data_IF_687579769410
#
_entry.id   IF_687579769410
#
_cell.length_a   1.000
_cell.length_b   1.000
_cell.length_c   1.000
_cell.angle_alpha   90.00
_cell.angle_beta   90.00
_cell.angle_gamma   90.00
#
_symmetry.space_group_name_H-M   'P 1'
#
loop_
_entity.id
_entity.type
_entity.pdbx_description
1 polymer ?
#
# COMPACT_ATOMS: atom_id res chain seq x y z
N UNK A 1 -15.75 -20.94 -38.31
CA UNK A 1 -14.58 -21.96 -37.87
C UNK A 1 -14.90 -21.45 -36.40
N UNK A 2 -15.82 -21.54 -35.35
CA UNK A 2 -15.82 -21.20 -34.15
C UNK A 2 -14.97 -21.92 -32.75
N UNK A 3 -14.27 -21.52 -32.44
CA UNK A 3 -13.02 -21.85 -31.30
C UNK A 3 -13.82 -21.86 -30.38
N UNK A 4 -14.61 -22.82 -30.01
CA UNK A 4 -14.92 -22.94 -28.48
C UNK A 4 -13.57 -22.82 -27.68
N UNK A 5 -13.23 -21.56 -26.89
CA UNK A 5 -11.96 -21.78 -26.10
C UNK A 5 -12.98 -22.63 -24.21
N UNK A 6 -12.77 -23.58 -24.29
CA UNK A 6 -13.07 -23.88 -23.05
C UNK A 6 -12.36 -22.97 -21.74
N UNK A 7 -12.67 -21.99 -21.13
CA UNK A 7 -12.26 -21.06 -20.44
C UNK A 7 -11.51 -22.26 -19.14
N UNK A 8 -10.58 -22.52 -18.85
CA UNK A 8 -10.16 -23.33 -17.39
C UNK A 8 -10.96 -21.69 -16.54
N UNK A 9 -11.17 -22.58 -15.57
CA UNK A 9 -11.30 -21.65 -14.25
C UNK A 9 -9.99 -20.95 -13.91
N UNK A 10 -9.10 -19.83 -14.24
CA UNK A 10 -8.29 -19.46 -13.76
C UNK A 10 -8.88 -18.00 -12.81
N UNK A 11 -8.29 -18.58 -11.19
CA UNK A 11 -8.07 -17.57 -10.33
C UNK A 11 -7.26 -16.49 -10.73
N UNK A 12 -7.23 -15.39 -11.04
CA UNK A 12 -6.56 -14.55 -11.50
C UNK A 12 -5.20 -14.35 -11.16
N UNK A 13 -3.97 -13.58 -11.54
CA UNK A 13 -3.07 -13.09 -10.81
C UNK A 13 -2.80 -12.39 -9.87
N UNK A 14 -3.84 -11.36 -9.04
CA UNK A 14 -4.08 -10.83 -8.34
C UNK A 14 -5.18 -11.05 -8.04
N UNK A 15 -5.10 -12.44 -7.10
CA UNK A 15 -5.48 -12.37 -5.98
C UNK A 15 -5.24 -11.82 -4.94
N UNK A 16 -5.38 -10.86 -4.13
CA UNK A 16 -5.50 -11.06 -2.69
C UNK A 16 -6.78 -11.33 -2.48
N UNK A 17 -6.60 -12.54 -1.39
CA UNK A 17 -8.07 -13.49 -1.58
C UNK A 17 -8.86 -12.98 -0.98
N UNK A 18 -10.09 -13.36 -1.65
CA UNK A 18 -11.84 -12.72 -1.59
C UNK A 18 -12.00 -14.24 -1.03
N UNK A 19 -11.51 -15.34 -0.79
CA UNK A 19 -11.66 -16.79 -0.36
C UNK A 19 -11.72 -16.15 0.97
N UNK A 20 -13.52 -15.89 1.19
CA UNK A 20 -13.68 -15.90 2.75
C UNK A 20 -15.48 -16.73 2.57
N UNK A 21 -15.84 -17.12 1.43
CA UNK A 21 -16.58 -17.57 0.71
C UNK A 21 -17.31 -18.65 0.22
N UNK A 22 -15.73 -20.04 0.05
CA UNK A 22 -16.19 -20.94 -1.17
C UNK A 22 -15.48 -22.25 0.10
N UNK A 23 -16.41 -22.38 0.79
CA UNK A 23 -16.32 -23.75 1.95
C UNK A 23 -16.51 -24.90 1.02
N UNK A 24 -16.27 -25.26 -0.05
CA UNK A 24 -16.63 -27.02 -0.65
C UNK A 24 -14.77 -26.83 -1.44
N UNK A 25 -14.25 -26.72 -1.09
CA UNK A 25 -12.59 -27.64 -1.60
C UNK A 25 -11.83 -28.18 -0.06
N UNK A 26 -12.74 -28.74 1.22
CA UNK A 26 -11.94 -29.05 1.92
C UNK A 26 -11.06 -30.24 1.95
N UNK A 27 -11.06 -31.25 0.64
CA UNK A 27 -9.96 -32.08 0.99
C UNK A 27 -8.82 -32.61 0.42
N UNK A 28 -8.71 -31.46 -1.25
CA UNK A 28 -7.75 -31.06 -1.56
C UNK A 28 -6.76 -29.94 -2.04
N UNK A 29 -6.04 -29.89 -0.75
CA UNK A 29 -4.37 -29.02 -1.33
C UNK A 29 -3.63 -28.99 -0.09
N UNK A 30 -2.59 -29.33 -0.04
CA UNK A 30 -1.00 -29.71 0.80
C UNK A 30 -0.66 -28.64 1.00
N UNK A 31 -0.87 -27.64 0.75
CA UNK A 31 -0.15 -26.29 0.96
C UNK A 31 -0.46 -25.71 2.65
N UNK A 32 0.68 -25.59 3.40
CA UNK A 32 0.03 -24.79 4.60
C UNK A 32 0.15 -24.04 4.90
N UNK A 33 -0.66 -23.47 6.00
CA UNK A 33 -1.70 -21.84 5.70
C UNK A 33 -0.62 -21.20 5.49
N UNK A 34 0.91 -21.67 6.44
CA UNK A 34 2.14 -20.27 6.32
C UNK A 34 2.50 -20.06 5.41
N UNK A 35 2.54 -21.07 4.43
CA UNK A 35 3.40 -20.76 3.11
C UNK A 35 2.26 -19.80 1.99
N UNK A 36 0.97 -19.95 2.29
CA UNK A 36 -0.16 -18.75 1.51
C UNK A 36 0.22 -17.76 2.21
N UNK A 37 0.23 -17.41 3.63
CA UNK A 37 0.70 -16.55 4.38
C UNK A 37 1.80 -15.83 3.83
N UNK A 38 2.96 -16.37 3.75
CA UNK A 38 3.87 -15.81 3.19
C UNK A 38 3.94 -15.35 1.48
N UNK A 39 3.15 -16.55 0.70
CA UNK A 39 3.12 -16.02 -0.61
C UNK A 39 2.24 -14.15 -0.89
N UNK A 40 1.03 -14.17 0.51
CA UNK A 40 0.22 -12.89 0.29
C UNK A 40 1.49 -11.93 0.82
N UNK A 41 2.17 -11.92 1.65
CA UNK A 41 2.93 -11.23 2.05
C UNK A 41 4.24 -10.52 1.37
N UNK A 42 5.03 -11.49 0.31
CA UNK A 42 5.55 -11.42 -0.48
C UNK A 42 5.30 -10.58 -1.57
N UNK A 43 3.80 -10.51 -2.17
CA UNK A 43 3.29 -9.50 -2.69
C UNK A 43 2.69 -8.25 -2.70
N UNK A 44 2.90 -7.83 -0.97
CA UNK A 44 2.96 -6.35 -0.83
C UNK A 44 2.90 -4.99 -0.50
N UNK A 45 4.90 -5.51 -1.13
CA UNK A 45 5.37 -4.59 -1.04
C UNK A 45 5.76 -3.87 -2.40
N UNK A 46 5.48 -2.57 -2.41
CA UNK A 46 5.59 -1.33 -2.80
C UNK A 46 4.89 -1.09 -4.62
N UNK A 47 4.59 -0.39 -5.05
CA UNK A 47 3.65 0.77 -5.74
C UNK A 47 4.28 0.32 -6.94
N UNK A 48 5.80 -0.22 -6.75
CA UNK A 48 6.48 0.01 -7.79
C UNK A 48 7.57 -1.53 -8.34
N UNK A 49 7.39 -2.58 -7.32
CA UNK A 49 8.55 -3.56 -7.38
C UNK A 49 7.55 -5.26 -7.36
N UNK A 50 6.51 -5.27 -7.49
CA UNK A 50 6.22 -6.44 -8.12
C UNK A 50 6.92 -7.25 -9.29
N UNK A 51 6.96 -8.31 -9.03
CA UNK A 51 7.87 -9.37 -9.90
C UNK A 51 7.23 -10.37 -10.29
N UNK A 52 6.76 -10.67 -11.37
CA UNK A 52 6.37 -11.61 -12.23
C UNK A 52 7.25 -12.91 -12.60
N UNK A 53 7.07 -14.26 -11.71
CA UNK A 53 7.64 -15.69 -12.07
C UNK A 53 8.09 -16.40 -13.27
N UNK A 54 6.62 -16.31 -13.78
CA UNK A 54 6.24 -17.51 -15.04
C UNK A 54 5.07 -16.23 -15.67
N UNK A 55 4.99 -16.54 -17.12
CA UNK A 55 3.89 -16.32 -18.20
C UNK A 55 3.43 -17.64 -18.47
N UNK A 56 2.10 -17.75 -18.62
CA UNK A 56 1.03 -18.35 -18.97
C UNK A 56 0.63 -17.29 -20.40
N UNK A 57 0.80 -18.48 -21.93
CA UNK A 57 0.38 -17.83 -22.84
C UNK A 57 -1.18 -17.99 -23.41
N UNK A 58 -1.69 -16.83 -23.61
CA UNK A 58 -2.68 -16.99 -23.99
C UNK A 58 -4.00 -15.66 -24.40
N UNK A 59 -3.29 -14.19 -23.57
CA UNK A 59 -4.27 -13.56 -23.60
C UNK A 59 -3.90 -12.44 -24.30
N UNK A 60 -3.73 -12.60 -25.72
CA UNK A 60 -3.46 -11.12 -26.50
C UNK A 60 -5.15 -10.64 -26.75
N UNK A 61 -5.35 -9.58 -25.97
CA UNK A 61 -6.82 -9.53 -26.72
C UNK A 61 -6.24 -7.64 -26.85
N UNK A 62 -6.35 -6.69 -28.38
CA UNK A 62 -5.62 -5.78 -28.94
C UNK A 62 -7.14 -5.15 -28.26
N UNK A 63 -6.49 -3.90 -28.09
CA UNK A 63 -7.40 -2.65 -27.28
C UNK A 63 -8.92 -2.85 -27.89
N UNK A 64 -8.76 -2.41 -29.55
CA UNK A 64 -9.62 -2.15 -30.51
C UNK A 64 -11.00 -3.52 -30.41
N UNK A 65 -10.29 -4.63 -29.64
CA UNK A 65 -11.53 -5.60 -29.33
C UNK A 65 -12.37 -5.62 -28.12
N UNK A 66 -11.93 -4.57 -27.11
CA UNK A 66 -11.76 -4.01 -26.19
C UNK A 66 -13.33 -3.56 -26.64
N UNK A 67 -14.75 -3.72 -26.73
CA UNK A 67 -16.11 -3.37 -26.90
C UNK A 67 -17.46 -3.85 -25.80
N UNK A 68 -18.02 -2.83 -25.80
CA UNK A 68 -19.17 -3.60 -24.93
C UNK A 68 -19.77 -5.12 -25.21
N UNK A 69 -19.95 -5.01 -26.78
CA UNK A 69 -20.36 -6.51 -27.11
C UNK A 69 -19.24 -7.19 -26.34
N UNK A 70 -18.13 -7.39 -26.66
CA UNK A 70 -17.35 -8.35 -26.22
C UNK A 70 -16.99 -8.36 -24.90
N UNK A 71 -17.49 -7.33 -24.32
CA UNK A 71 -17.31 -7.72 -22.68
C UNK A 71 -18.98 -7.94 -22.13
N UNK A 72 -19.70 -7.83 -23.27
CA UNK A 72 -21.36 -8.41 -23.48
C UNK A 72 -21.38 -10.38 -22.94
N UNK A 73 -20.49 -10.73 -23.16
CA UNK A 73 -19.96 -12.04 -23.76
C UNK A 73 -20.03 -12.80 -21.88
N UNK A 74 -20.08 -14.04 -21.91
CA UNK A 74 -19.50 -14.88 -20.61
C UNK A 74 -18.56 -14.21 -20.02
N UNK A 75 -17.73 -15.07 -20.73
CA UNK A 75 -16.16 -14.76 -20.51
C UNK A 75 -15.62 -13.61 -20.60
N UNK A 76 -16.22 -12.23 -21.31
CA UNK A 76 -15.44 -11.21 -21.93
C UNK A 76 -14.77 -10.50 -21.08
N UNK A 77 -15.39 -9.95 -19.80
CA UNK A 77 -14.49 -9.26 -18.89
C UNK A 77 -14.08 -10.00 -18.02
N UNK A 78 -13.59 -11.37 -17.92
CA UNK A 78 -12.95 -12.08 -17.50
C UNK A 78 -11.23 -12.22 -18.24
N UNK A 79 -11.55 -12.39 -19.36
CA UNK A 79 -10.46 -12.63 -20.62
C UNK A 79 -9.76 -11.17 -20.75
N UNK A 80 -10.82 -10.37 -20.41
CA UNK A 80 -10.17 -8.31 -20.22
C UNK A 80 -9.51 -8.54 -19.26
N UNK A 81 -9.32 -8.50 -18.13
CA UNK A 81 -8.98 -8.62 -16.30
C UNK A 81 -7.81 -9.23 -17.33
N UNK A 82 -7.84 -11.05 -17.69
CA UNK A 82 -6.77 -11.53 -17.59
C UNK A 82 -5.64 -10.84 -18.46
N UNK A 83 -5.41 -10.58 -19.96
CA UNK A 83 -4.58 -10.06 -20.67
C UNK A 83 -4.17 -8.58 -20.19
N UNK A 84 -5.42 -7.61 -19.37
CA UNK A 84 -4.42 -6.52 -18.76
C UNK A 84 -3.24 -7.07 -18.04
N UNK A 85 -3.30 -7.92 -16.83
CA UNK A 85 -2.93 -8.63 -15.69
C UNK A 85 -1.49 -9.28 -16.63
N UNK A 86 -1.57 -10.08 -17.78
CA UNK A 86 -0.32 -10.40 -18.35
C UNK A 86 0.29 -8.79 -19.01
N UNK A 87 0.26 -8.23 -19.58
CA UNK A 87 0.36 -7.51 -20.49
C UNK A 87 1.30 -6.20 -19.28
N UNK A 88 0.46 -6.54 -18.15
CA UNK A 88 1.29 -5.42 -16.62
C UNK A 88 2.57 -6.45 -16.73
N UNK A 89 2.20 -7.52 -16.35
CA UNK A 89 3.42 -8.55 -15.75
C UNK A 89 4.76 -8.28 -16.87
N UNK A 90 4.51 -8.68 -18.48
CA UNK A 90 4.89 -8.44 -19.12
C UNK A 90 5.83 -7.43 -18.97
N UNK A 91 5.25 -6.73 -19.14
CA UNK A 91 5.74 -4.83 -18.93
C UNK A 91 6.81 -5.22 -17.19
N UNK A 92 6.71 -5.50 -16.20
CA UNK A 92 7.69 -5.41 -15.27
C UNK A 92 8.62 -6.64 -15.28
N UNK A 93 8.68 -7.42 -15.87
CA UNK A 93 9.76 -8.24 -16.72
C UNK A 93 10.81 -7.54 -17.19
N UNK A 94 10.64 -6.68 -18.61
CA UNK A 94 11.06 -5.86 -19.23
C UNK A 94 11.78 -5.03 -18.52
N UNK A 95 11.16 -4.37 -17.44
CA UNK A 95 11.51 -3.31 -16.54
C UNK A 95 12.93 -4.16 -15.86
N UNK A 96 12.90 -4.94 -15.44
CA UNK A 96 13.97 -5.84 -14.29
C UNK A 96 14.94 -6.79 -15.48
N UNK A 97 14.98 -6.88 -16.66
CA UNK A 97 15.20 -7.58 -18.06
C UNK A 97 15.70 -8.92 -17.10
N UNK A 98 14.36 -9.80 -16.70
CA UNK A 98 14.16 -10.88 -16.36
C UNK A 98 13.69 -12.56 -17.32
N UNK A 99 13.86 -11.74 -18.97
CA UNK A 99 13.01 -11.93 -20.03
C UNK A 99 14.10 -13.58 -20.06
N UNK A 100 13.49 -14.30 -20.05
CA UNK A 100 14.16 -15.71 -20.89
C UNK A 100 13.99 -16.50 -22.21
N UNK A 101 15.57 -16.20 -22.74
CA UNK A 101 15.31 -16.83 -24.30
C UNK A 101 14.34 -17.68 -24.99
N UNK A 102 13.58 -18.42 -24.29
CA UNK A 102 12.31 -19.44 -23.91
C UNK A 102 11.35 -18.55 -24.86
N UNK A 103 10.89 -17.15 -24.10
CA UNK A 103 9.91 -16.42 -23.94
C UNK A 103 9.95 -15.37 -24.89
N UNK A 104 10.97 -15.23 -26.12
CA UNK A 104 11.06 -14.55 -27.21
C UNK A 104 10.14 -14.61 -28.68
N UNK A 105 9.38 -15.79 -28.55
CA UNK A 105 7.83 -15.95 -29.22
C UNK A 105 7.14 -14.80 -29.23
N UNK A 106 7.00 -14.22 -27.89
CA UNK A 106 6.17 -12.50 -27.44
C UNK A 106 6.86 -11.43 -27.73
N UNK A 107 8.21 -11.61 -28.38
CA UNK A 107 8.96 -10.43 -28.38
C UNK A 107 8.18 -9.07 -29.26
N UNK A 108 7.50 -9.65 -30.82
CA UNK A 108 6.79 -8.70 -31.43
C UNK A 108 5.68 -7.75 -30.11
N UNK A 109 4.95 -8.54 -29.51
CA UNK A 109 3.82 -7.85 -28.26
C UNK A 109 4.93 -7.11 -27.66
N UNK A 110 6.41 -7.64 -27.22
CA UNK A 110 6.66 -6.98 -25.84
C UNK A 110 7.60 -5.61 -26.75
N UNK A 111 7.90 -5.37 -27.92
CA UNK A 111 7.85 -4.30 -28.41
C UNK A 111 7.05 -2.77 -28.65
N UNK A 112 5.28 -3.86 -28.99
CA UNK A 112 4.34 -2.81 -29.29
C UNK A 112 3.94 -2.41 -27.31
N UNK A 113 4.05 -3.74 -26.28
CA UNK A 113 3.37 -3.31 -25.29
C UNK A 113 3.87 -1.79 -24.09
N UNK A 114 3.60 -1.54 -24.01
CA UNK A 114 3.64 0.12 -22.58
C UNK A 114 2.66 0.44 -21.67
N UNK A 115 3.20 1.26 -20.96
CA UNK A 115 2.07 1.48 -19.75
C UNK A 115 1.72 2.30 -20.06
N UNK A 116 1.31 3.05 -21.28
CA UNK A 116 0.36 4.02 -22.20
C UNK A 116 -0.86 2.55 -22.74
N UNK A 117 -0.62 1.87 -23.34
CA UNK A 117 -1.46 0.64 -23.61
C UNK A 117 -2.19 0.24 -22.24
N UNK A 118 -1.20 -0.42 -21.79
CA UNK A 118 -1.99 -0.78 -20.43
C UNK A 118 -3.09 -0.37 -19.78
N UNK A 119 -2.63 0.85 -19.61
CA UNK A 119 -3.74 2.24 -18.88
C UNK A 119 -5.12 1.99 -19.68
N UNK A 120 -4.71 2.09 -21.30
CA UNK A 120 -5.66 2.44 -22.20
C UNK A 120 -6.78 1.47 -22.35
N UNK A 121 -5.90 0.12 -21.90
CA UNK A 121 -6.87 -1.30 -21.94
C UNK A 121 -7.72 -0.97 -20.54
N UNK A 122 -7.08 -0.50 -19.49
CA UNK A 122 -7.83 -0.31 -18.43
C UNK A 122 -8.95 0.49 -18.55
N UNK A 123 -9.04 1.76 -18.76
CA UNK A 123 -9.95 2.91 -19.00
C UNK A 123 -11.04 1.76 -19.95
N UNK A 124 -10.86 1.18 -21.13
CA UNK A 124 -11.62 0.50 -21.78
C UNK A 124 -12.29 0.04 -21.33
N UNK A 125 -11.46 -1.17 -20.36
CA UNK A 125 -12.31 -2.05 -18.89
C UNK A 125 -13.88 -1.35 -18.51
N UNK A 126 -13.26 -0.38 -18.20
CA UNK A 126 -13.57 0.87 -16.73
C UNK A 126 -15.21 1.36 -17.37
N UNK A 127 -15.04 1.83 -18.62
CA UNK A 127 -15.68 2.21 -19.51
C UNK A 127 -16.90 1.11 -19.53
N UNK A 128 -16.70 0.20 -20.44
CA UNK A 128 -17.28 -1.04 -20.75
C UNK A 128 -18.03 -1.50 -19.64
N UNK A 129 -17.52 -1.70 -18.22
CA UNK A 129 -17.80 -2.02 -16.93
C UNK A 129 -19.43 -1.47 -16.21
N UNK A 130 -19.20 0.06 -16.05
CA UNK A 130 -19.94 1.01 -16.07
C UNK A 130 -21.38 0.77 -16.97
N UNK A 131 -21.05 0.74 -17.88
CA UNK A 131 -22.91 0.89 -19.41
C UNK A 131 -23.51 -0.92 -18.85
N UNK A 132 -23.01 -1.48 -18.18
CA UNK A 132 -23.72 -2.90 -18.16
C UNK A 132 -24.28 -3.25 -16.37
N UNK A 133 -24.29 -2.01 -15.71
CA UNK A 133 -25.71 -1.91 -14.86
C UNK A 133 -25.87 -3.42 -13.27
N UNK A 134 -24.34 -4.63 -13.64
CA UNK A 134 -23.91 -5.26 -12.72
C UNK A 134 -22.58 -5.14 -12.51
N UNK A 135 -22.54 -4.68 -11.49
CA UNK A 135 -20.50 -4.32 -11.11
C UNK A 135 -20.06 -5.81 -11.25
N UNK A 136 -19.08 -5.76 -12.18
CA UNK A 136 -17.98 -6.67 -12.09
C UNK A 136 -16.76 -6.10 -10.95
N UNK A 137 -16.37 -6.77 -10.50
CA UNK A 137 -14.65 -6.27 -9.37
C UNK A 137 -14.07 -5.60 -9.80
N UNK A 138 -13.76 -4.30 -9.68
CA UNK A 138 -12.89 -3.33 -10.80
C UNK A 138 -11.22 -3.03 -10.02
N UNK A 139 -11.16 -3.81 -8.60
CA UNK A 139 -10.54 -3.33 -7.82
C UNK A 139 -8.69 -3.28 -8.17
N UNK A 140 -8.59 -4.95 -9.13
CA UNK A 140 -7.25 -5.41 -9.52
C UNK A 140 -6.93 -3.95 -10.70
N UNK A 141 -8.11 -3.59 -11.80
CA UNK A 141 -7.74 -3.27 -12.96
C UNK A 141 -7.58 -1.26 -12.59
N UNK A 142 -8.68 -0.95 -10.99
CA UNK A 142 -7.93 0.25 -10.74
C UNK A 142 -6.67 0.36 -10.49
N UNK A 143 -6.06 -0.85 -9.87
CA UNK A 143 -4.53 -0.79 -9.13
C UNK A 143 -3.57 -0.46 -10.52
N UNK A 144 -3.80 -1.55 -11.25
CA UNK A 144 -2.66 -1.83 -12.66
C UNK A 144 -2.73 -0.40 -13.20
N UNK A 145 -3.84 0.62 -13.66
CA UNK A 145 -3.76 1.44 -14.31
C UNK A 145 -3.16 2.50 -13.17
N UNK A 146 -2.94 2.94 -11.88
CA UNK A 146 -2.68 4.29 -10.96
C UNK A 146 -0.91 2.98 -10.85
N UNK A 147 -1.33 2.09 -11.03
CA UNK A 147 0.73 1.42 -11.20
C UNK A 147 1.25 2.09 -12.06
N UNK A 148 0.25 1.52 -13.28
CA UNK A 148 0.49 2.21 -15.11
C UNK A 148 0.90 4.01 -15.12
N UNK A 149 0.05 4.88 -14.25
CA UNK A 149 0.67 6.21 -14.08
C UNK A 149 1.92 6.39 -13.49
N UNK A 150 1.71 5.76 -12.45
CA UNK A 150 3.10 5.80 -11.22
C UNK A 150 4.22 5.60 -11.87
N UNK A 151 4.34 4.32 -13.04
CA UNK A 151 5.72 4.18 -13.71
C UNK A 151 5.80 5.19 -14.90
N UNK A 152 4.83 6.03 -15.43
CA UNK A 152 4.67 6.84 -16.41
C UNK A 152 4.91 8.37 -15.64
N UNK A 153 5.35 8.74 -14.41
CA UNK A 153 5.26 9.98 -13.56
C UNK A 153 3.91 10.67 -13.78
N UNK A 154 3.10 10.35 -13.87
CA UNK A 154 1.57 10.84 -14.22
C UNK A 154 1.08 10.90 -12.57
N UNK A 155 1.49 11.07 -11.73
CA UNK A 155 1.06 10.84 -10.45
C UNK A 155 -0.39 11.78 -10.32
N UNK A 156 -0.68 13.00 -10.53
CA UNK A 156 -1.49 13.68 -10.20
C UNK A 156 -2.44 12.74 -11.30
N UNK A 157 -2.58 12.19 -12.29
CA UNK A 157 -3.59 11.36 -12.75
C UNK A 157 -4.04 10.60 -12.08
N UNK A 158 -3.37 9.55 -10.93
CA UNK A 158 -3.98 8.40 -10.26
C UNK A 158 -5.72 8.66 -8.99
N UNK A 159 -5.30 10.25 -8.70
CA UNK A 159 -6.23 10.29 -8.13
C UNK A 159 -8.02 9.80 -8.03
N UNK A 160 -8.03 9.85 -9.35
CA UNK A 160 -9.75 9.59 -9.91
C UNK A 160 -9.96 8.08 -9.45
N UNK A 161 -8.87 7.44 -9.59
CA UNK A 161 -8.62 5.54 -9.41
C UNK A 161 -8.28 5.44 -8.36
N UNK A 162 -7.72 6.33 -7.12
CA UNK A 162 -7.78 6.04 -5.98
C UNK A 162 -9.02 6.47 -5.35
N UNK A 163 -9.62 7.36 -5.96
CA UNK A 163 -10.95 7.46 -5.34
C UNK A 163 -12.11 6.65 -5.30
N UNK A 164 -12.36 5.79 -6.07
CA UNK A 164 -12.68 4.75 -6.69
C UNK A 164 -12.39 3.04 -6.27
N UNK A 165 -11.38 3.27 -5.69
CA UNK A 165 -10.35 1.67 -4.52
C UNK A 165 -11.49 2.03 -3.30
N UNK A 166 -12.21 1.48 -3.16
CA UNK A 166 -12.73 1.58 -1.65
C UNK A 166 -12.02 0.32 -1.27
N UNK A 167 -11.17 0.65 -0.25
CA UNK A 167 -10.35 -0.24 0.56
C UNK A 167 -11.33 -1.14 1.79
N UNK A 168 -11.85 -2.02 1.46
CA UNK A 168 -12.25 -2.89 2.46
C UNK A 168 -11.06 -3.80 3.12
N UNK A 169 -10.27 -4.11 2.24
CA UNK A 169 -9.38 -5.39 2.61
C UNK A 169 -8.15 -4.49 3.46
N UNK A 170 -7.47 -5.06 3.97
CA UNK A 170 -5.83 -4.53 4.28
C UNK A 170 -4.92 -4.32 3.52
N UNK A 171 -4.73 -5.26 2.49
CA UNK A 171 -3.66 -4.45 1.48
C UNK A 171 -4.07 -3.37 0.77
N UNK A 172 -4.98 -3.46 0.53
CA UNK A 172 -5.79 -1.94 -0.32
C UNK A 172 -5.71 -1.09 0.73
N UNK A 173 -5.94 -0.84 1.92
CA UNK A 173 -5.76 0.59 2.61
C UNK A 173 -4.33 0.63 2.68
N UNK A 174 -2.87 -0.56 2.48
CA UNK A 174 -1.67 -0.19 3.09
C UNK A 174 -1.64 0.53 1.16
N UNK A 175 -1.88 0.63 0.18
CA UNK A 175 -1.52 0.64 -1.19
C UNK A 175 -2.94 2.46 -1.17
N UNK A 176 -3.87 2.24 -1.21
CA UNK A 176 -4.27 3.77 -1.01
C UNK A 176 -3.80 4.62 -0.96
N UNK A 177 -3.33 4.08 1.09
CA UNK A 177 -2.30 5.18 1.78
C UNK A 177 -0.96 5.76 1.05
N UNK A 178 -0.26 4.57 0.57
CA UNK A 178 0.90 4.77 -0.47
C UNK A 178 0.57 6.12 -1.65
N UNK A 179 -0.32 5.88 -2.29
CA UNK A 179 -0.99 6.53 -3.50
C UNK A 179 -1.54 7.79 -2.57
N UNK A 180 -2.61 8.19 -1.67
CA UNK A 180 -2.50 9.41 -1.42
C UNK A 180 -1.26 10.12 -0.76
N UNK A 181 -0.10 9.70 -0.26
CA UNK A 181 0.94 9.99 0.06
C UNK A 181 1.36 10.51 -1.44
N UNK A 182 2.23 10.01 -2.52
CA UNK A 182 1.98 10.34 -3.94
C UNK A 182 1.63 11.56 -4.36
N UNK A 183 0.29 11.49 -3.99
CA UNK A 183 -0.28 12.60 -4.29
C UNK A 183 -0.42 14.10 -3.40
N UNK A 184 0.53 14.27 -2.39
CA UNK A 184 0.99 14.82 -1.76
C UNK A 184 -0.60 15.13 -0.65
N UNK A 185 -1.12 14.18 -0.44
CA UNK A 185 -2.54 14.56 0.75
C UNK A 185 -2.37 13.20 1.40
N UNK A 186 -1.32 14.27 2.16
CA UNK A 186 -1.28 13.59 3.82
C UNK A 186 -2.02 13.20 4.58
N UNK A 187 -2.87 14.60 4.95
CA UNK A 187 -3.95 14.11 5.84
C UNK A 187 -5.26 12.52 5.24
N UNK A 188 -5.17 12.18 3.97
CA UNK A 188 -5.64 11.18 4.00
C UNK A 188 -4.86 9.70 3.85
N UNK A 189 -3.88 9.95 3.53
CA UNK A 189 -2.82 8.94 3.40
C UNK A 189 -3.07 8.57 4.91
N UNK A 190 -2.12 9.66 5.84
CA UNK A 190 -2.27 8.62 7.72
C UNK A 190 -3.68 8.91 7.75
N UNK A 191 -5.05 8.79 7.28
CA UNK A 191 -6.18 8.68 8.25
C UNK A 191 -6.39 6.83 7.40
N UNK A 192 -5.75 6.92 6.12
CA UNK A 192 -5.67 5.30 5.68
C UNK A 192 -4.82 4.44 6.49
N UNK A 193 -3.27 4.89 6.74
CA UNK A 193 -2.61 4.46 7.70
C UNK A 193 -3.37 3.90 9.12
N UNK A 194 -4.19 4.56 9.91
CA UNK A 194 -4.49 4.88 10.55
C UNK A 194 -5.55 3.51 10.72
N UNK A 195 -6.19 3.25 9.91
CA UNK A 195 -7.58 2.98 9.86
C UNK A 195 -6.66 1.26 9.92
N UNK A 196 -5.81 1.21 8.92
CA UNK A 196 -5.19 0.06 8.37
C UNK A 196 -4.57 -0.65 9.70
N UNK A 197 -3.91 0.63 10.99
CA UNK A 197 -3.63 -0.24 11.84
C UNK A 197 -4.46 -0.90 12.88
N UNK A 198 -5.53 0.25 12.90
CA UNK A 198 -6.68 -0.31 13.74
C UNK A 198 -7.54 -1.67 13.31
N UNK A 199 -7.19 -2.03 12.08
CA UNK A 199 -7.68 -3.30 11.76
C UNK A 199 -6.46 -4.63 11.87
N UNK A 200 -5.09 -4.37 11.39
CA UNK A 200 -4.22 -5.15 11.69
C UNK A 200 -3.69 -5.12 13.06
N UNK A 201 -4.16 -4.46 13.63
CA UNK A 201 -3.47 -4.38 15.44
C UNK A 201 -1.91 -4.00 14.98
N UNK A 202 -1.84 -3.28 14.57
CA UNK A 202 -0.41 -1.68 14.48
C UNK A 202 0.87 -2.64 13.71
N UNK A 203 0.69 -2.62 12.63
CA UNK A 203 1.78 -2.73 11.66
C UNK A 203 2.88 -1.89 11.24
N UNK A 204 4.33 -2.36 12.11
CA UNK A 204 5.28 -1.60 11.39
C UNK A 204 5.70 -0.74 10.54
N UNK A 205 5.10 -1.44 9.55
CA UNK A 205 5.34 -0.69 7.47
C UNK A 205 4.30 0.46 7.71
N UNK A 206 3.27 0.33 8.44
CA UNK A 206 2.04 1.74 8.12
C UNK A 206 2.70 2.42 9.33
N UNK A 207 3.13 2.39 10.63
CA UNK A 207 4.30 3.05 11.39
C UNK A 207 5.12 3.85 10.67
N UNK A 208 6.55 2.86 9.52
CA UNK A 208 7.34 3.69 8.92
C UNK A 208 6.69 4.19 7.77
N UNK A 209 5.35 4.13 7.52
CA UNK A 209 4.70 5.01 6.17
C UNK A 209 4.62 6.17 6.82
N UNK A 210 3.46 6.33 7.95
CA UNK A 210 3.56 7.45 8.94
C UNK A 210 4.69 8.57 9.17
N UNK A 211 5.91 7.68 9.57
CA UNK A 211 7.26 8.35 10.09
C UNK A 211 7.43 9.30 8.64
N UNK A 212 7.98 8.98 7.47
CA UNK A 212 8.13 9.11 6.47
C UNK A 212 7.26 10.41 5.94
N UNK A 213 5.91 10.29 5.96
CA UNK A 213 4.43 11.27 6.18
C UNK A 213 5.20 12.71 7.03
N UNK A 214 5.38 12.12 7.93
CA UNK A 214 5.83 13.75 9.14
C UNK A 214 7.20 14.08 8.44
N UNK A 215 8.30 13.41 8.51
CA UNK A 215 9.62 13.71 7.89
C UNK A 215 9.67 14.24 6.95
N UNK A 216 8.49 14.19 5.66
CA UNK A 216 8.62 14.97 4.24
C UNK A 216 7.73 16.58 5.00
N UNK A 217 6.91 16.84 5.73
CA UNK A 217 6.35 17.51 6.03
C UNK A 217 7.00 18.24 6.73
N UNK A 218 7.68 18.11 7.60
CA UNK A 218 8.82 18.53 8.52
C UNK A 218 9.93 19.36 7.53
N UNK A 219 10.52 18.59 6.54
CA UNK A 219 11.36 18.85 5.55
C UNK A 219 10.88 20.12 4.64
N UNK A 220 9.30 20.04 4.25
CA UNK A 220 9.16 21.17 3.31
C UNK A 220 9.12 22.48 4.61
N UNK A 221 8.65 22.23 5.64
CA UNK A 221 8.42 23.34 6.59
C UNK A 221 9.69 23.99 6.49
N UNK A 222 10.54 22.94 7.47
CA UNK A 222 12.14 23.24 7.37
C UNK A 222 12.73 24.26 6.42
N UNK A 223 12.62 23.65 5.27
CA UNK A 223 12.66 24.49 3.99
C UNK A 223 12.74 26.07 3.58
N UNK A 224 11.39 26.02 4.03
CA UNK A 224 10.61 27.43 4.05
C UNK A 224 10.93 28.08 5.12
N UNK A 225 10.89 27.48 6.49
CA UNK A 225 11.28 28.18 7.46
C UNK A 225 12.81 28.90 7.13
N UNK A 226 13.69 28.15 6.57
CA UNK A 226 15.01 28.84 6.39
C UNK A 226 14.93 29.88 5.62
N UNK A 227 14.07 29.84 4.79
CA UNK A 227 14.31 30.62 3.27
C UNK A 227 13.60 32.15 4.06
N UNK A 228 12.81 31.96 5.04
CA UNK A 228 11.82 33.16 5.74
C UNK A 228 12.72 33.62 6.80
N UNK A 229 14.05 32.58 7.30
CA UNK A 229 14.90 33.35 9.03
C UNK A 229 13.95 33.39 9.84
N UNK A 230 13.10 32.35 9.92
CA UNK A 230 11.96 32.63 10.87
C UNK A 230 12.77 32.00 12.45
N UNK A 231 12.43 32.58 13.43
CA UNK A 231 13.87 32.56 14.71
C UNK A 231 12.57 31.39 15.53
N UNK A 232 11.52 31.16 15.68
CA UNK A 232 10.81 30.09 16.12
C UNK A 232 10.69 29.14 14.80
N UNK A 233 10.94 27.67 15.54
CA UNK A 233 10.75 26.56 14.45
C UNK A 233 10.12 25.48 15.42
N UNK A 234 8.95 24.88 15.06
CA UNK A 234 8.11 24.24 15.60
C UNK A 234 8.53 22.88 15.38
N UNK A 235 8.32 21.80 16.69
CA UNK A 235 9.63 20.88 16.29
C UNK A 235 8.27 19.68 16.64
N UNK A 236 6.79 19.79 16.22
CA UNK A 236 5.74 19.05 16.66
C UNK A 236 6.05 18.05 15.48
N UNK A 237 6.03 17.93 14.14
CA UNK A 237 6.11 16.85 13.34
C UNK A 237 7.46 16.13 12.97
N UNK A 238 8.54 17.27 13.61
CA UNK A 238 9.76 16.40 14.50
C UNK A 238 9.66 15.18 15.19
N UNK A 239 8.86 15.43 16.44
CA UNK A 239 8.32 14.91 17.43
C UNK A 239 7.55 13.77 16.68
N UNK A 240 6.66 13.79 16.06
CA UNK A 240 5.33 12.64 15.63
C UNK A 240 6.05 11.93 14.52
N UNK A 241 7.35 12.60 14.06
CA UNK A 241 8.02 11.19 13.30
C UNK A 241 9.03 10.17 13.73
N UNK A 242 9.40 11.01 14.60
CA UNK A 242 10.54 10.46 15.58
C UNK A 242 10.17 9.55 16.49
N UNK A 243 8.29 9.51 16.88
CA UNK A 243 7.56 8.61 17.90
C UNK A 243 7.27 7.70 16.92
N UNK A 244 6.81 7.78 15.36
CA UNK A 244 5.92 6.76 14.29
C UNK A 244 7.60 5.81 14.18
N UNK A 245 8.80 6.66 13.97
CA UNK A 245 9.88 5.83 13.70
C UNK A 245 10.54 4.85 14.63
N UNK A 246 10.42 5.65 15.70
CA UNK A 246 10.70 4.44 16.94
C UNK A 246 9.41 3.31 17.20
N UNK A 247 8.18 3.37 17.12
CA UNK A 247 7.09 2.42 16.92
C UNK A 247 7.77 1.61 16.22
N UNK A 248 7.75 1.77 14.93
CA UNK A 248 7.75 1.01 13.97
C UNK A 248 9.08 0.06 14.03
N UNK A 249 10.34 0.44 14.66
CA UNK A 249 11.18 -0.07 14.99
C UNK A 249 11.31 -1.29 16.03
N UNK A 250 10.42 -1.03 16.85
CA UNK A 250 10.05 -1.35 18.13
C UNK A 250 9.35 -2.59 17.63
N UNK A 251 8.08 -2.49 16.92
CA UNK A 251 7.57 -3.68 16.34
C UNK A 251 8.02 -4.32 15.54
N UNK A 252 9.44 -3.92 14.49
CA UNK A 252 10.27 -4.94 13.80
C UNK A 252 10.47 -5.84 14.52
N UNK A 253 11.74 -5.26 15.71
CA UNK A 253 12.54 -6.01 16.61
C UNK A 253 11.58 -6.85 17.33
N UNK A 254 10.55 -6.78 17.70
CA UNK A 254 10.04 -7.87 18.41
C UNK A 254 9.06 -8.91 17.43
N UNK A 255 8.91 -8.52 15.96
CA UNK A 255 8.68 -9.41 15.24
C UNK A 255 9.82 -10.85 14.57
N UNK A 256 11.22 -10.06 14.75
CA UNK A 256 12.02 -10.49 14.54
C UNK A 256 12.47 -11.63 16.05
N UNK A 257 12.13 -11.57 17.04
CA UNK A 257 11.72 -12.43 17.84
C UNK A 257 11.31 -13.41 17.75
N UNK A 258 9.81 -13.13 17.82
CA UNK A 258 8.55 -14.34 17.60
C UNK A 258 8.74 -15.19 16.09
N UNK A 259 9.53 -14.23 14.79
CA UNK A 259 9.31 -15.26 13.12
C UNK A 259 10.52 -15.54 13.15
N UNK A 260 11.24 -16.67 13.73
CA UNK A 260 12.78 -16.84 13.17
C UNK A 260 12.58 -17.83 11.88
N UNK A 261 12.10 -16.80 10.77
CA UNK A 261 12.35 -18.20 9.63
C UNK A 261 13.72 -17.30 8.70
N UNK A 262 13.48 -17.38 7.91
CA UNK A 262 15.00 -17.35 7.09
C UNK A 262 14.52 -16.06 5.81
N UNK A 263 13.15 -15.55 5.74
CA UNK A 263 12.86 -14.44 5.08
C UNK A 263 12.58 -13.61 6.03
N UNK A 264 12.57 -13.99 7.44
CA UNK A 264 12.68 -12.16 8.40
C UNK A 264 14.16 -11.96 8.57
N UNK A 265 15.27 -13.33 8.33
CA UNK A 265 16.66 -12.43 8.39
C UNK A 265 17.23 -11.51 6.98
N UNK A 266 16.03 -11.98 6.00
CA UNK A 266 16.22 -10.91 4.84
C UNK A 266 15.40 -9.24 4.98
N UNK A 267 14.07 -9.35 5.51
CA UNK A 267 13.88 -8.45 6.11
C UNK A 267 14.67 -7.49 6.95
N UNK A 268 14.74 -8.11 8.01
CA UNK A 268 15.80 -7.71 8.71
C UNK A 268 17.39 -6.53 8.34
N UNK A 269 17.98 -7.63 7.91
CA UNK A 269 18.71 -6.98 6.54
C UNK A 269 18.58 -6.29 6.10
N UNK A 270 17.58 -6.25 5.22
CA UNK A 270 17.18 -5.12 4.33
C UNK A 270 16.52 -3.72 5.38
N UNK A 271 16.07 -4.10 6.28
CA UNK A 271 14.83 -2.85 6.91
C UNK A 271 15.42 -2.60 8.31
N UNK A 272 15.56 -3.55 9.20
CA UNK A 272 16.11 -3.72 10.46
C UNK A 272 17.40 -2.85 10.92
N UNK A 273 18.34 -3.37 10.10
CA UNK A 273 19.53 -2.74 10.31
C UNK A 273 19.96 -0.96 9.71
N UNK A 274 19.31 -0.70 8.38
CA UNK A 274 19.39 0.51 8.23
C UNK A 274 17.91 1.50 9.43
N UNK A 275 17.22 0.78 9.98
CA UNK A 275 16.67 1.90 11.43
C UNK A 275 17.52 1.94 12.46
N UNK A 276 18.13 0.52 12.92
CA UNK A 276 19.00 0.52 13.89
C UNK A 276 20.44 1.73 13.65
N UNK A 277 20.66 1.94 12.47
CA UNK A 277 22.01 2.71 12.48
C UNK A 277 21.66 3.55 12.52
N UNK A 278 20.14 4.38 12.07
CA UNK A 278 19.52 5.81 12.47
C UNK A 278 19.53 6.05 14.23
N UNK A 279 19.05 4.82 14.01
CA UNK A 279 18.50 4.54 16.32
C UNK A 279 19.98 5.19 16.75
N UNK A 280 21.10 4.11 16.23
CA UNK A 280 23.02 4.20 17.14
C UNK A 280 23.06 5.76 16.92
N UNK A 281 23.03 6.20 15.86
CA UNK A 281 23.17 7.81 15.36
C UNK A 281 22.59 8.86 16.08
N UNK A 282 21.62 8.14 16.94
CA UNK A 282 20.61 9.37 17.23
C UNK A 282 20.14 8.77 19.03
N UNK A 283 21.32 8.75 19.47
CA UNK A 283 21.30 8.00 21.16
C UNK A 283 19.97 8.73 21.84
N UNK A 284 19.44 9.68 21.81
CA UNK A 284 18.35 10.32 22.63
C UNK A 284 17.13 10.17 21.92
N UNK A 285 16.65 9.68 20.71
CA UNK A 285 15.69 9.62 20.23
C UNK A 285 14.13 8.77 21.45
N UNK A 286 14.83 7.79 21.98
CA UNK A 286 13.88 7.05 23.40
C UNK A 286 13.57 7.77 24.56
N UNK A 287 14.77 8.94 24.84
CA UNK A 287 14.12 9.87 25.83
C UNK A 287 13.27 10.83 24.94
N UNK A 288 13.42 11.56 23.92
CA UNK A 288 12.49 12.13 23.12
C UNK A 288 10.98 11.42 22.74
N UNK A 289 11.34 10.92 22.74
CA UNK A 289 9.91 9.81 22.69
C UNK A 289 9.06 10.09 24.16
N UNK A 290 9.63 9.71 24.91
CA UNK A 290 9.11 9.33 26.08
C UNK A 290 8.73 10.68 26.92
N UNK A 291 9.46 11.95 26.49
CA UNK A 291 9.13 13.23 27.28
C UNK A 291 8.14 13.60 26.34
N UNK A 292 7.96 13.15 25.13
CA UNK A 292 7.25 13.87 23.98
C UNK A 292 5.53 12.72 24.30
N UNK A 293 5.44 11.98 24.63
CA UNK A 293 4.65 10.73 25.15
C UNK A 293 3.94 11.44 25.91
N UNK A 294 4.68 11.94 27.34
CA UNK A 294 4.06 13.02 28.57
C UNK A 294 4.09 14.32 28.44
N UNK A 295 3.41 14.51 26.76
CA UNK A 295 2.60 15.93 26.87
C UNK A 295 1.43 15.95 27.52
N UNK A 296 0.94 16.76 27.97
CA UNK A 296 -0.65 16.92 28.52
C UNK A 296 -1.28 17.48 27.62
N UNK A 297 -2.68 17.05 27.01
CA UNK A 297 -3.69 17.41 26.35
C UNK A 297 -3.22 18.70 26.29
N UNK A 298 -3.57 19.59 26.86
CA UNK A 298 -3.14 21.43 26.99
C UNK A 298 -2.40 21.64 26.21
N UNK A 299 -0.69 20.93 26.35
CA UNK A 299 0.40 21.84 26.21
C UNK A 299 0.31 20.97 24.37
N UNK A 300 -0.21 19.81 23.99
CA UNK A 300 0.03 19.09 23.18
C UNK A 300 -1.31 20.40 22.23
N UNK A 301 -1.97 20.52 22.52
CA UNK A 301 -3.37 21.53 21.99
C UNK A 301 -2.77 23.07 21.46
N UNK A 302 -1.87 23.77 22.45
CA UNK A 302 -0.86 24.52 22.58
C UNK A 302 0.43 23.89 21.09
N UNK A 303 1.26 23.49 21.27
CA UNK A 303 1.66 22.90 19.97
C UNK A 303 1.39 22.95 18.58
N UNK A 304 0.01 21.91 18.63
CA UNK A 304 -0.62 21.89 17.42
C UNK A 304 -1.35 23.45 16.69
N UNK A 305 -1.58 24.19 18.16
CA UNK A 305 -2.12 25.31 17.77
C UNK A 305 -0.97 26.52 16.99
N UNK A 306 0.21 26.38 17.78
CA UNK A 306 1.79 27.31 17.51
C UNK A 306 2.08 27.03 15.77
N UNK A 307 2.21 25.84 15.73
CA UNK A 307 2.04 25.13 14.22
C UNK A 307 1.30 25.43 13.84
N UNK A 308 0.41 25.51 13.22
CA UNK A 308 -0.58 25.66 12.77
C UNK A 308 -0.86 27.38 12.56
N UNK A 309 -0.90 28.36 13.23
CA UNK A 309 -0.58 29.68 13.58
C UNK A 309 0.68 29.57 12.32
N UNK A 310 1.66 29.06 12.86
CA UNK A 310 2.95 29.12 11.61
C UNK A 310 2.75 28.85 10.40
N UNK A 311 2.40 27.78 9.69
CA UNK A 311 1.56 26.96 8.62
C UNK A 311 0.90 28.25 8.04
N UNK A 312 -0.01 28.92 8.69
CA UNK A 312 -0.97 29.93 8.17
C UNK A 312 -0.48 31.19 7.43
N UNK A 313 1.23 31.65 8.32
CA UNK A 313 2.26 32.72 8.17
C UNK A 313 3.05 32.23 6.82
N UNK A 314 3.71 30.87 6.64
CA UNK A 314 4.38 30.21 5.86
C UNK A 314 3.42 29.87 4.55
N UNK A 315 2.27 29.71 4.48
CA UNK A 315 1.63 29.25 3.04
C UNK A 315 0.48 29.93 3.28
N UNK A 316 -0.28 30.03 1.76
CA UNK A 316 -1.31 31.12 1.11
C UNK A 316 -2.11 29.92 0.68
N UNK A 317 -1.83 29.17 0.28
CA UNK A 317 -2.97 27.99 -0.56
C UNK A 317 -2.10 26.48 0.34
N UNK A 318 -0.93 26.34 0.27
CA UNK A 318 -0.26 24.69 0.58
C UNK A 318 -0.49 24.18 2.00
N UNK A 319 -1.19 25.15 2.66
CA UNK A 319 -1.48 24.58 3.91
C UNK A 319 -2.39 23.98 4.51
N UNK A 320 -3.59 23.70 3.22
CA UNK A 320 -4.63 22.89 4.14
C UNK A 320 -3.97 21.32 3.81
N UNK A 321 -2.93 21.06 2.71
CA UNK A 321 -2.38 19.38 2.31
C UNK A 321 -1.55 19.64 3.78
N UNK A 322 -0.81 20.13 4.41
CA UNK A 322 0.24 19.96 5.68
C UNK A 322 -0.45 19.84 7.26
N UNK A 323 -1.35 20.75 7.24
CA UNK A 323 -2.37 20.79 8.20
C UNK A 323 -3.15 19.13 8.36
N UNK A 324 -2.69 19.17 9.74
CA UNK A 324 -3.44 17.45 10.17
C UNK A 324 -4.68 17.63 11.11
N UNK A 325 -5.68 16.98 11.56
CA UNK A 325 -6.53 17.37 12.40
C UNK A 325 -6.11 16.98 14.01
N UNK A 326 -6.51 17.35 14.84
CA UNK A 326 -6.17 17.20 16.42
C UNK A 326 -6.28 15.51 16.33
N UNK A 327 -7.45 14.98 16.12
CA UNK A 327 -7.38 13.95 16.36
C UNK A 327 -6.58 12.68 15.80
N UNK A 328 -6.00 12.90 14.63
CA UNK A 328 -4.73 12.23 14.05
C UNK A 328 -3.51 11.78 14.76
N UNK A 329 -3.29 13.64 15.67
CA UNK A 329 -2.66 13.96 16.37
C UNK A 329 -2.32 13.19 17.95
N UNK A 330 -3.36 13.49 17.91
CA UNK A 330 -3.93 12.62 19.18
C UNK A 330 -3.70 10.95 19.27
N UNK A 331 -4.04 10.29 17.92
CA UNK A 331 -4.43 9.30 17.45
C UNK A 331 -2.60 8.73 17.68
N UNK A 332 -1.92 8.73 17.28
CA UNK A 332 -0.38 8.99 16.96
C UNK A 332 -0.01 9.12 18.33
N UNK A 333 -0.18 9.80 19.49
CA UNK A 333 0.43 10.16 20.77
C UNK A 333 -0.39 8.68 21.75
N UNK A 334 -1.75 8.32 21.64
CA UNK A 334 -2.15 7.36 22.24
C UNK A 334 -1.42 6.11 21.83
N UNK A 335 -1.58 5.91 20.24
CA UNK A 335 -0.85 4.26 20.20
C UNK A 335 0.41 4.65 19.94
N UNK A 336 1.35 5.32 19.72
CA UNK A 336 2.95 5.27 20.15
C UNK A 336 2.94 5.08 21.60
N UNK A 337 2.33 5.05 22.65
CA UNK A 337 2.13 5.22 24.15
C UNK A 337 2.35 3.64 24.03
N UNK A 338 1.66 3.07 23.26
CA UNK A 338 0.98 1.32 23.65
C UNK A 338 2.16 0.64 23.68
N UNK A 339 2.48 -0.11 24.50
CA UNK A 339 4.11 -0.55 24.82
C UNK A 339 3.49 -2.11 23.99
N UNK A 340 4.60 -2.51 23.55
CA UNK A 340 4.15 -4.03 22.40
C UNK A 340 3.61 -5.05 23.17
N UNK A 341 3.43 -4.58 24.41
CA UNK A 341 2.54 -5.81 25.09
C UNK A 341 1.56 -5.49 24.54
N UNK A 342 0.66 -4.27 24.91
CA UNK A 342 -0.61 -4.14 24.82
C UNK A 342 -1.43 -3.85 22.91
N UNK A 343 0.17 -4.33 22.27
CA UNK A 343 -0.04 -4.59 20.75
C UNK A 343 -0.24 -6.20 20.57
N UNK A 344 0.94 -6.28 20.79
CA UNK A 344 1.16 -7.82 20.34
C UNK A 344 1.01 -9.23 20.99
N UNK A 345 0.02 -9.78 21.78
CA UNK A 345 0.16 -11.03 22.52
C UNK A 345 -0.85 -11.98 22.18
N UNK A 346 -2.24 -11.65 21.63
CA UNK A 346 -3.27 -12.06 21.00
C UNK A 346 -3.55 -12.68 19.78
N UNK A 347 -2.48 -13.17 19.41
CA UNK A 347 -2.51 -14.02 17.87
C UNK A 347 -2.42 -15.60 18.79
N UNK A 348 -1.69 -15.91 19.44
CA UNK A 348 -2.12 -17.01 20.40
C UNK A 348 -3.14 -17.45 20.88
N UNK A 349 -3.70 -16.56 21.36
CA UNK A 349 -5.30 -16.71 22.44
C UNK A 349 -6.39 -16.84 22.15
N UNK A 350 -6.57 -16.21 20.74
CA UNK A 350 -7.78 -16.07 20.15
C UNK A 350 -7.99 -17.14 19.01
N UNK A 351 -7.44 -18.06 18.90
CA UNK A 351 -7.60 -19.51 18.11
C UNK A 351 -8.33 -20.20 19.20
N UNK A 352 -8.69 -19.74 19.93
CA UNK A 352 -9.11 -20.75 21.31
C UNK A 352 -10.16 -20.42 21.58
N UNK A 353 -10.25 -18.91 21.16
CA UNK A 353 -11.68 -18.31 21.98
C UNK A 353 -12.86 -17.56 21.41
N UNK A 354 -12.39 -17.97 19.53
CA UNK A 354 -13.45 -17.95 18.52
C UNK A 354 -13.94 -19.62 18.47
N UNK A 355 -13.85 -20.55 19.50
CA UNK A 355 -14.30 -21.56 19.36
C UNK A 355 -15.22 -21.92 20.55
N UNK A 356 -15.34 -21.21 21.04
CA UNK A 356 -16.27 -20.99 22.07
C UNK A 356 -17.18 -19.47 22.38
N UNK A 357 -18.29 -19.41 21.91
CA UNK A 357 -19.69 -18.99 21.83
C UNK A 357 -20.43 -19.34 20.58
N UNK A 358 -21.35 -20.46 20.89
CA UNK A 358 -22.35 -21.09 20.34
C UNK A 358 -22.99 -21.20 18.58
#
# INVERSE_FOLDING_TARGET
MEMDMEAEEFHGIFQFAADIDDDDDFFAQTVSKEERAMERMKKENSIATYQPKFLTGGYNIPIEKISNIFFGSKNGPNAVKQAIEWYYSVMKMKDNNILTKDQEQNIKLYKEISYQYIKDCCDKYLECNQSKGKFINEREILEIAIRCLVQMDRINEIEPYVERLDPKEPGLFAFSGKCYYLLKQYKKSLQIHQKYCDQRRNDYMSWLDMSNIFKDINNIVMNKIFTIKCEQIPDLYRLLYIICFVKAYKLLKANKLIKKTGYWDTVISKELNPLQKIMDENPNYEEIVEQTLTITPENLDKKINDFNNLLNKLFTEEVKNLCLSNDQIQWIIKHGKATIRESDLNDDENETSCLNIY
#
